data_IF_604810616065
#
_entry.id   IF_604810616065
#
_cell.length_a   1.000
_cell.length_b   1.000
_cell.length_c   1.000
_cell.angle_alpha   90.00
_cell.angle_beta   90.00
_cell.angle_gamma   90.00
#
_symmetry.space_group_name_H-M   'P 1'
#
loop_
_entity.id
_entity.type
_entity.pdbx_description
1 polymer ?
#
# COMPACT_ATOMS: atom_id res chain seq x y z
N UNK A 1 -0.41 -29.13 29.24
CA UNK A 1 -1.59 -28.53 29.91
C UNK A 1 -2.75 -29.22 29.34
N UNK A 2 -3.33 -30.18 30.52
CA UNK A 2 -4.69 -30.91 30.24
C UNK A 2 -5.78 -29.68 29.80
N UNK A 3 -6.25 -29.77 28.85
CA UNK A 3 -7.74 -29.12 28.33
C UNK A 3 -8.82 -29.69 28.73
N UNK A 4 -9.83 -28.87 29.32
CA UNK A 4 -10.57 -29.15 30.33
C UNK A 4 -11.87 -29.55 28.86
N UNK A 5 -12.70 -30.35 28.83
CA UNK A 5 -13.63 -31.06 27.73
C UNK A 5 -14.64 -29.76 27.93
N UNK A 6 -14.91 -29.36 26.81
CA UNK A 6 -16.08 -28.26 26.72
C UNK A 6 -17.26 -28.95 25.69
N UNK A 7 -18.39 -29.23 26.62
CA UNK A 7 -19.86 -29.33 26.04
C UNK A 7 -20.16 -28.58 25.49
N UNK A 8 -20.79 -28.46 24.41
CA UNK A 8 -21.79 -27.66 23.88
C UNK A 8 -23.21 -28.30 23.64
N UNK A 9 -23.99 -27.23 23.37
CA UNK A 9 -25.23 -27.14 22.79
C UNK A 9 -25.37 -26.80 21.62
N UNK A 10 -25.42 -27.99 20.75
CA UNK A 10 -25.28 -28.11 19.43
C UNK A 10 -26.72 -27.21 18.50
N UNK A 11 -27.45 -26.81 19.32
CA UNK A 11 -28.89 -25.95 19.24
C UNK A 11 -28.40 -25.08 19.22
N UNK A 12 -27.30 -23.98 20.26
CA UNK A 12 -26.74 -22.82 20.09
C UNK A 12 -25.22 -22.73 19.78
N UNK A 13 -24.56 -23.84 19.82
CA UNK A 13 -23.44 -23.19 18.99
C UNK A 13 -22.82 -24.09 18.36
N UNK A 14 -22.35 -23.72 16.46
CA UNK A 14 -21.83 -24.05 15.78
C UNK A 14 -20.55 -24.66 15.83
N UNK A 15 -19.51 -26.00 16.14
CA UNK A 15 -18.68 -26.26 16.61
C UNK A 15 -17.69 -26.14 15.28
N UNK A 16 -16.52 -25.41 15.69
CA UNK A 16 -15.32 -25.01 14.36
C UNK A 16 -14.49 -25.81 14.50
N UNK A 17 -13.92 -26.29 15.33
CA UNK A 17 -13.13 -27.66 15.86
C UNK A 17 -13.30 -28.20 16.80
N UNK A 18 -13.40 -29.75 16.50
CA UNK A 18 -13.12 -30.44 18.07
C UNK A 18 -12.40 -31.76 17.81
N UNK A 19 -12.63 -32.25 19.13
CA UNK A 19 -11.22 -33.66 19.08
C UNK A 19 -11.95 -34.67 19.37
N UNK A 20 -12.06 -35.83 19.09
CA UNK A 20 -12.43 -36.69 19.32
C UNK A 20 -11.75 -37.64 20.81
N UNK A 21 -12.43 -37.76 21.90
CA UNK A 21 -12.29 -38.11 23.14
C UNK A 21 -11.79 -39.83 23.37
N UNK A 22 -11.71 -40.48 24.49
CA UNK A 22 -11.70 -41.25 24.63
C UNK A 22 -13.63 -42.04 24.56
N UNK A 23 -13.86 -42.75 23.86
CA UNK A 23 -15.67 -43.35 23.74
C UNK A 23 -16.10 -43.14 22.66
N UNK A 24 -15.59 -42.32 21.99
CA UNK A 24 -16.04 -41.36 20.60
C UNK A 24 -17.07 -39.91 21.06
N UNK A 25 -16.41 -39.88 22.44
CA UNK A 25 -16.86 -38.28 22.94
C UNK A 25 -16.16 -37.35 22.33
N UNK A 26 -17.15 -36.08 21.37
CA UNK A 26 -16.50 -34.99 20.83
C UNK A 26 -16.33 -33.71 21.52
N UNK A 27 -15.48 -33.10 21.89
CA UNK A 27 -14.99 -32.13 22.24
C UNK A 27 -14.78 -30.92 21.78
N UNK A 28 -15.36 -29.59 22.03
CA UNK A 28 -15.29 -28.62 21.05
C UNK A 28 -14.69 -27.51 21.69
N UNK A 29 -13.56 -27.05 20.88
CA UNK A 29 -12.51 -26.35 21.15
C UNK A 29 -12.29 -25.14 20.67
N UNK A 30 -13.11 -24.97 19.52
CA UNK A 30 -13.36 -23.59 19.20
C UNK A 30 -15.27 -23.77 18.40
N UNK A 31 -15.97 -22.73 18.35
CA UNK A 31 -16.96 -22.71 18.04
C UNK A 31 -17.94 -21.58 17.85
N UNK A 32 -18.64 -21.01 17.06
CA UNK A 32 -19.15 -19.88 17.01
C UNK A 32 -20.71 -19.80 17.49
N UNK A 33 -21.10 -18.78 18.17
CA UNK A 33 -22.65 -18.80 19.29
C UNK A 33 -23.63 -17.44 18.66
N UNK A 34 -24.83 -17.12 19.01
CA UNK A 34 -25.31 -16.10 18.77
C UNK A 34 -24.70 -14.58 19.59
N UNK A 35 -24.29 -14.93 20.55
CA UNK A 35 -22.75 -13.80 21.28
C UNK A 35 -22.07 -13.76 21.04
N UNK A 36 -21.23 -14.30 19.86
CA UNK A 36 -19.92 -14.29 19.47
C UNK A 36 -19.12 -15.41 19.15
N UNK A 37 -17.68 -15.97 19.66
CA UNK A 37 -17.07 -16.60 19.06
C UNK A 37 -16.14 -17.20 20.19
N UNK A 38 -15.79 -18.48 20.54
CA UNK A 38 -14.68 -19.02 21.22
C UNK A 38 -13.34 -20.08 20.59
N UNK A 39 -12.51 -19.69 21.19
CA UNK A 39 -11.17 -20.50 20.88
C UNK A 39 -10.44 -21.01 21.99
N UNK A 40 -10.24 -22.43 22.44
CA UNK A 40 -9.52 -22.68 23.75
C UNK A 40 -7.90 -23.19 23.35
N UNK A 41 -7.39 -22.18 24.08
CA UNK A 41 -5.49 -22.59 23.88
C UNK A 41 -5.53 -23.70 24.79
N UNK A 42 -5.05 -24.93 24.66
CA UNK A 42 -3.87 -25.05 23.32
C UNK A 42 -4.89 -25.68 22.35
N UNK A 43 -5.71 -26.20 22.21
CA UNK A 43 -7.00 -26.69 21.67
C UNK A 43 -6.69 -25.86 19.99
N UNK A 44 -6.96 -25.06 19.99
CA UNK A 44 -6.60 -24.48 18.84
C UNK A 44 -5.42 -23.94 18.00
N UNK A 45 -4.20 -24.34 19.10
CA UNK A 45 -3.01 -24.43 18.41
C UNK A 45 -2.35 -25.46 18.19
N UNK A 46 -1.07 -25.88 17.10
CA UNK A 46 -0.67 -27.00 16.92
C UNK A 46 1.08 -26.37 16.97
N UNK A 47 2.10 -27.04 17.42
CA UNK A 47 3.20 -27.25 17.49
C UNK A 47 4.15 -27.84 16.34
N UNK A 48 4.44 -27.05 15.41
CA UNK A 48 5.23 -27.71 14.33
C UNK A 48 6.96 -28.01 14.49
N UNK A 49 7.33 -28.78 14.18
CA UNK A 49 8.67 -29.51 13.68
C UNK A 49 9.36 -29.03 14.06
N UNK A 50 9.62 -27.31 13.65
CA UNK A 50 10.44 -26.19 14.02
C UNK A 50 10.34 -25.23 15.17
N UNK A 51 9.11 -25.91 16.26
CA UNK A 51 9.17 -25.31 17.52
C UNK A 51 7.95 -24.38 17.74
N UNK A 52 7.29 -23.74 15.85
CA UNK A 52 6.75 -22.52 16.20
C UNK A 52 5.04 -23.35 16.17
N UNK A 53 4.02 -22.26 16.87
CA UNK A 53 3.49 -22.86 17.02
C UNK A 53 2.03 -21.94 16.30
N UNK A 54 1.14 -22.81 15.41
CA UNK A 54 0.49 -22.07 14.54
C UNK A 54 -1.25 -22.52 14.79
N UNK A 55 -1.96 -21.53 14.23
CA UNK A 55 -3.65 -21.83 14.43
C UNK A 55 -3.79 -23.02 13.81
N UNK A 56 -4.53 -24.30 14.06
CA UNK A 56 -4.93 -24.64 13.44
C UNK A 56 -6.85 -24.83 12.58
N UNK A 57 -6.85 -23.59 12.79
CA UNK A 57 -8.07 -22.93 12.19
C UNK A 57 -7.65 -21.83 11.44
N UNK A 58 -8.27 -20.89 10.67
CA UNK A 58 -7.87 -19.85 9.93
C UNK A 58 -8.27 -18.78 11.07
N UNK A 59 -7.19 -18.25 11.71
CA UNK A 59 -8.10 -17.10 12.76
C UNK A 59 -8.52 -15.68 12.16
N UNK A 60 -8.33 -15.69 11.07
CA UNK A 60 -9.20 -14.05 10.51
C UNK A 60 -10.36 -14.76 10.00
N UNK A 61 -10.87 -15.48 9.68
CA UNK A 61 -12.05 -15.99 9.28
C UNK A 61 -12.57 -16.36 11.04
N UNK A 62 -12.42 -16.98 11.67
CA UNK A 62 -12.58 -16.85 12.83
C UNK A 62 -12.93 -15.69 13.58
N UNK A 63 -12.51 -14.58 13.63
CA UNK A 63 -12.64 -13.35 14.41
C UNK A 63 -13.43 -12.46 13.59
N UNK A 64 -13.85 -12.56 12.08
CA UNK A 64 -14.72 -11.91 11.07
C UNK A 64 -16.14 -12.70 11.79
N UNK A 65 -16.40 -13.83 11.85
CA UNK A 65 -17.52 -14.71 11.79
C UNK A 65 -17.79 -14.34 12.94
N UNK A 66 -16.91 -14.09 14.59
CA UNK A 66 -17.07 -14.30 16.20
C UNK A 66 -17.56 -12.89 15.97
N UNK A 67 -16.82 -11.53 15.23
CA UNK A 67 -17.41 -10.39 16.04
C UNK A 67 -18.26 -9.80 14.83
N UNK A 68 -18.87 -10.17 13.77
CA UNK A 68 -19.81 -10.27 12.67
C UNK A 68 -19.37 -8.94 12.17
N UNK A 69 -18.07 -9.08 11.63
CA UNK A 69 -17.28 -7.60 11.22
C UNK A 69 -17.41 -7.71 9.75
N UNK A 70 -18.16 -6.45 8.80
CA UNK A 70 -18.09 -6.73 7.21
C UNK A 70 -16.64 -7.01 6.77
N UNK A 71 -16.98 -7.33 5.94
CA UNK A 71 -15.48 -8.12 5.04
C UNK A 71 -14.75 -7.13 4.80
N UNK A 72 -14.19 -6.94 5.12
CA UNK A 72 -12.95 -5.86 5.13
C UNK A 72 -11.77 -6.46 3.67
N UNK A 73 -11.56 -5.90 3.14
CA UNK A 73 -10.23 -6.24 2.49
C UNK A 73 -8.85 -6.14 3.30
N UNK A 74 -8.32 -7.49 3.82
CA UNK A 74 -7.50 -7.85 4.61
C UNK A 74 -6.44 -8.33 3.68
N UNK A 75 -5.08 -7.87 3.77
CA UNK A 75 -3.97 -8.17 3.23
C UNK A 75 -3.62 -9.45 3.44
N UNK A 76 -3.79 -10.74 3.23
CA UNK A 76 -3.73 -11.91 3.33
C UNK A 76 -1.94 -12.35 3.35
N UNK A 77 -1.62 -12.87 4.31
CA UNK A 77 -0.79 -13.27 4.77
C UNK A 77 -0.63 -15.28 4.68
N UNK A 78 -1.97 -15.31 5.01
CA UNK A 78 -2.63 -17.07 4.66
C UNK A 78 -2.82 -17.33 4.00
N UNK A 79 -3.56 -16.98 3.12
CA UNK A 79 -3.64 -18.08 1.81
C UNK A 79 -2.88 -17.88 0.94
N UNK A 80 -1.35 -17.37 0.91
CA UNK A 80 -0.39 -17.52 0.17
C UNK A 80 0.42 -18.79 0.76
N UNK A 81 0.12 -19.68 1.61
CA UNK A 81 0.87 -20.66 2.35
C UNK A 81 2.28 -20.41 2.76
N UNK A 82 2.36 -19.06 3.28
CA UNK A 82 3.67 -18.53 3.74
C UNK A 82 4.51 -17.97 2.96
N UNK A 83 3.84 -18.17 1.46
CA UNK A 83 4.81 -16.90 0.63
C UNK A 83 4.48 -16.10 0.76
N UNK A 84 5.57 -14.97 0.19
CA UNK A 84 5.91 -13.52 0.39
C UNK A 84 5.26 -13.28 -1.02
N UNK A 85 4.73 -12.00 -1.10
CA UNK A 85 4.14 -11.41 -1.98
C UNK A 85 5.54 -10.12 -2.44
N UNK A 86 5.97 -9.97 -3.09
CA UNK A 86 6.91 -8.75 -4.12
C UNK A 86 6.27 -8.07 -4.51
N UNK A 87 6.13 -6.47 -4.05
CA UNK A 87 5.26 -5.48 -5.02
C UNK A 87 6.95 -4.52 -5.44
N UNK A 88 6.85 -3.84 -6.68
CA UNK A 88 7.84 -3.28 -6.93
C UNK A 88 6.98 -1.98 -7.19
N UNK A 89 7.22 -0.81 -6.23
CA UNK A 89 6.81 0.93 -6.58
C UNK A 89 8.12 1.55 -6.67
N UNK A 90 8.07 2.69 -7.96
CA UNK A 90 8.94 3.58 -8.28
C UNK A 90 8.43 4.73 -8.10
N UNK A 91 8.60 5.45 -7.19
CA UNK A 91 8.18 6.85 -6.90
C UNK A 91 9.11 7.69 -7.89
N UNK A 92 8.52 9.15 -8.38
CA UNK A 92 8.72 9.72 -9.40
C UNK A 92 9.92 10.61 -9.80
N UNK A 93 10.41 10.42 -8.10
CA UNK A 93 11.22 11.49 -7.45
C UNK A 93 12.88 11.53 -8.42
N UNK A 94 13.05 12.22 -9.00
CA UNK A 94 14.18 12.53 -9.27
C UNK A 94 14.31 12.28 -11.08
N UNK A 95 12.94 11.94 -11.50
CA UNK A 95 13.09 12.09 -12.85
C UNK A 95 14.13 12.37 -13.83
N UNK A 96 13.92 13.62 -13.86
CA UNK A 96 15.08 14.40 -14.53
C UNK A 96 16.53 14.39 -14.24
N UNK A 97 16.50 13.54 -13.23
CA UNK A 97 18.24 13.97 -12.43
C UNK A 97 19.06 13.16 -13.59
N UNK A 98 20.28 13.80 -13.82
CA UNK A 98 21.27 12.95 -14.81
C UNK A 98 21.39 11.81 -14.14
N UNK A 99 21.81 10.33 -14.46
CA UNK A 99 22.39 9.45 -13.78
C UNK A 99 24.19 9.42 -14.08
N UNK A 100 24.83 8.81 -12.62
CA UNK A 100 25.99 8.92 -13.18
C UNK A 100 26.54 7.73 -14.02
N UNK A 101 26.35 7.38 -14.73
CA UNK A 101 26.89 6.33 -15.98
C UNK A 101 27.38 6.81 -17.76
N UNK A 102 28.02 6.45 -17.92
CA UNK A 102 28.17 6.60 -19.53
C UNK A 102 26.96 7.13 -19.95
N UNK A 103 27.03 8.39 -20.84
CA UNK A 103 26.55 9.36 -21.92
C UNK A 103 25.31 9.48 -20.84
N UNK A 104 25.39 9.88 -19.28
CA UNK A 104 24.45 10.68 -18.53
C UNK A 104 23.27 10.66 -18.83
N UNK A 105 22.12 9.64 -18.93
CA UNK A 105 21.11 9.78 -19.35
C UNK A 105 20.18 10.19 -18.24
N UNK A 106 18.83 10.76 -18.52
CA UNK A 106 17.78 11.00 -17.35
C UNK A 106 17.64 9.60 -16.66
N UNK A 107 17.39 9.63 -15.24
CA UNK A 107 17.15 8.91 -14.53
C UNK A 107 16.09 7.84 -14.90
N UNK A 108 14.55 8.65 -15.28
CA UNK A 108 13.87 8.12 -15.88
C UNK A 108 13.64 7.44 -17.16
N UNK A 109 14.85 7.66 -17.58
CA UNK A 109 15.20 6.61 -19.18
C UNK A 109 16.08 5.89 -18.49
N UNK A 110 17.21 5.41 -17.88
CA UNK A 110 17.92 4.57 -17.03
C UNK A 110 17.39 3.66 -16.60
N UNK A 111 16.01 3.87 -15.92
CA UNK A 111 15.43 3.18 -15.03
C UNK A 111 14.33 2.63 -16.08
N UNK A 112 13.63 3.25 -17.01
CA UNK A 112 12.82 2.65 -18.58
C UNK A 112 13.88 1.55 -18.94
N UNK A 113 15.23 1.57 -19.14
CA UNK A 113 16.12 0.55 -20.42
C UNK A 113 16.66 -0.57 -19.51
N UNK A 114 16.95 -0.36 -18.10
CA UNK A 114 17.70 -1.42 -17.42
C UNK A 114 16.96 -1.80 -16.65
N UNK A 115 16.04 -1.62 -16.63
CA UNK A 115 14.98 -2.40 -15.42
C UNK A 115 13.78 -2.22 -16.19
N UNK A 116 13.04 -1.81 -16.33
CA UNK A 116 11.48 -1.29 -16.72
C UNK A 116 11.42 -2.56 -17.87
N UNK A 117 12.06 -2.27 -18.88
CA UNK A 117 11.83 -3.55 -20.02
C UNK A 117 12.41 -4.91 -19.99
N UNK A 118 13.08 -5.22 -18.93
CA UNK A 118 14.19 -6.35 -18.94
C UNK A 118 13.15 -6.94 -17.53
N UNK A 119 12.20 -6.25 -16.58
CA UNK A 119 11.90 -7.19 -16.07
C UNK A 119 10.26 -7.86 -15.77
N UNK A 120 10.71 -9.18 -15.49
CA UNK A 120 9.20 -9.66 -15.15
C UNK A 120 8.12 -9.78 -13.91
N UNK A 121 8.72 -8.19 -13.40
CA UNK A 121 8.00 -8.18 -12.20
C UNK A 121 7.00 -7.19 -12.67
N UNK A 122 5.87 -7.23 -11.91
CA UNK A 122 4.44 -5.85 -12.20
C UNK A 122 5.23 -4.85 -11.36
N UNK A 123 4.69 -3.69 -11.56
CA UNK A 123 5.95 -2.43 -11.02
C UNK A 123 4.27 -1.32 -11.08
N UNK A 124 4.47 -0.88 -10.00
CA UNK A 124 3.60 0.37 -10.04
C UNK A 124 4.51 1.30 -9.85
N UNK A 125 4.04 2.61 -10.68
CA UNK A 125 5.09 3.36 -11.52
C UNK A 125 4.91 4.82 -11.40
N UNK A 126 5.53 6.04 -10.98
CA UNK A 126 4.76 7.63 -10.82
C UNK A 126 5.79 8.39 -11.51
N UNK A 127 5.03 9.79 -11.66
CA UNK A 127 5.47 10.59 -12.14
C UNK A 127 5.38 11.97 -11.14
N UNK A 128 6.32 13.14 -11.20
CA UNK A 128 6.17 14.11 -10.35
C UNK A 128 5.43 14.83 -11.59
N UNK A 129 4.57 15.63 -11.31
CA UNK A 129 4.28 16.47 -12.69
C UNK A 129 4.73 17.70 -12.78
N UNK A 130 5.30 18.52 -11.56
CA UNK A 130 6.31 19.35 -11.23
C UNK A 130 7.70 19.40 -11.61
N UNK A 131 8.23 18.01 -12.22
CA UNK A 131 9.22 17.72 -12.58
C UNK A 131 9.47 17.51 -14.00
N UNK A 132 8.30 17.16 -14.50
CA UNK A 132 8.41 16.55 -15.98
C UNK A 132 7.19 17.10 -16.81
N UNK A 133 6.59 18.16 -16.41
CA UNK A 133 5.55 19.12 -17.33
C UNK A 133 6.21 20.05 -17.76
N UNK A 134 5.07 20.75 -18.46
CA UNK A 134 5.11 22.11 -19.10
C UNK A 134 5.07 23.38 -17.75
N UNK A 135 4.60 22.72 -17.02
CA UNK A 135 4.12 23.80 -15.77
C UNK A 135 4.91 23.73 -14.71
N UNK A 136 5.73 22.63 -14.85
CA UNK A 136 6.93 22.47 -13.37
C UNK A 136 7.59 23.38 -13.59
N UNK A 137 9.08 23.35 -12.61
CA UNK A 137 10.02 23.47 -12.13
C UNK A 137 10.84 23.33 -13.93
N UNK A 138 10.92 22.50 -14.34
CA UNK A 138 11.71 22.43 -15.70
C UNK A 138 10.89 22.91 -16.99
N UNK A 139 10.24 23.19 -17.25
CA UNK A 139 9.09 23.48 -18.43
C UNK A 139 10.04 23.25 -19.46
N UNK A 140 11.12 23.58 -20.11
CA UNK A 140 11.75 23.34 -21.27
C UNK A 140 12.40 21.86 -21.55
N UNK A 141 12.28 21.10 -20.31
CA UNK A 141 12.65 19.54 -20.31
C UNK A 141 11.32 18.76 -20.87
N UNK A 142 10.32 19.05 -20.23
CA UNK A 142 9.37 18.67 -20.94
C UNK A 142 8.62 17.76 -22.21
N UNK A 143 9.77 18.27 -23.51
CA UNK A 143 9.38 17.81 -24.37
C UNK A 143 10.79 16.43 -24.50
N UNK A 144 11.52 16.14 -23.76
CA UNK A 144 12.27 15.01 -23.69
C UNK A 144 11.58 14.04 -22.67
N UNK A 145 11.59 14.82 -21.56
CA UNK A 145 10.63 13.92 -20.36
C UNK A 145 9.36 13.23 -20.17
N UNK A 146 8.72 14.43 -21.07
CA UNK A 146 7.04 13.43 -21.04
C UNK A 146 7.55 12.40 -22.07
N UNK A 147 8.22 11.96 -23.56
CA UNK A 147 7.57 11.11 -24.38
C UNK A 147 8.70 9.40 -23.41
N UNK A 148 9.54 9.86 -22.63
CA UNK A 148 10.21 8.74 -21.70
C UNK A 148 8.90 8.20 -20.76
N UNK A 149 8.25 9.06 -20.03
CA UNK A 149 7.38 8.67 -19.36
C UNK A 149 5.93 7.93 -19.95
N UNK A 150 5.81 8.37 -21.07
CA UNK A 150 4.69 7.70 -22.04
C UNK A 150 4.96 6.24 -22.53
N UNK A 151 6.70 6.08 -22.62
CA UNK A 151 7.19 4.82 -22.76
C UNK A 151 6.90 3.90 -21.83
N UNK A 152 7.33 4.34 -20.44
CA UNK A 152 6.79 3.91 -19.15
C UNK A 152 5.75 3.53 -19.03
N UNK A 153 4.76 3.81 -18.93
CA UNK A 153 3.27 3.77 -18.78
C UNK A 153 3.09 2.60 -20.34
N UNK A 154 3.26 2.71 -21.32
CA UNK A 154 3.24 2.02 -22.05
C UNK A 154 3.42 0.41 -22.11
N UNK A 155 4.51 0.31 -21.29
CA UNK A 155 4.91 -0.81 -20.82
C UNK A 155 4.02 -2.06 -20.04
N UNK A 156 3.48 -3.62 -20.46
CA UNK A 156 2.38 -4.35 -19.72
C UNK A 156 2.28 -4.37 -18.74
N UNK A 157 3.49 -4.42 -17.91
CA UNK A 157 3.73 -5.04 -16.54
C UNK A 157 3.92 -3.32 -15.73
N UNK A 158 3.59 -2.54 -16.21
CA UNK A 158 3.78 -0.97 -15.30
C UNK A 158 2.36 -0.95 -15.21
N UNK A 159 2.36 -0.66 -13.72
CA UNK A 159 0.48 -0.21 -13.36
C UNK A 159 0.92 1.48 -13.37
N UNK A 160 0.02 2.38 -13.78
CA UNK A 160 0.37 3.73 -14.31
C UNK A 160 -0.30 4.64 -12.16
N UNK A 161 0.87 5.04 -11.96
CA UNK A 161 0.72 5.71 -10.32
C UNK A 161 0.72 7.62 -10.73
N UNK A 162 0.05 8.28 -9.60
CA UNK A 162 0.45 9.79 -10.00
C UNK A 162 1.11 9.78 -8.18
N UNK A 163 1.85 10.76 -8.53
CA UNK A 163 3.14 10.96 -7.25
C UNK A 163 3.29 12.67 -7.16
N UNK A 164 1.97 13.18 -7.36
CA UNK A 164 1.29 14.59 -7.39
C UNK A 164 2.38 15.56 -8.36
N UNK A 165 1.97 16.83 -7.45
CA UNK A 165 2.68 17.93 -8.94
C UNK A 165 3.69 18.16 -8.01
N UNK A 166 3.71 19.07 -7.23
CA UNK A 166 5.16 19.61 -6.36
C UNK A 166 5.07 18.94 -5.02
N UNK A 167 5.10 17.52 -5.41
CA UNK A 167 5.47 16.85 -4.10
C UNK A 167 5.60 17.58 -2.71
N UNK A 168 4.19 17.51 -2.15
CA UNK A 168 4.29 17.78 -0.82
C UNK A 168 5.17 16.96 -0.16
N UNK A 169 5.85 17.78 0.95
CA UNK A 169 6.53 17.25 1.79
C UNK A 169 5.98 17.20 3.06
N UNK A 170 4.57 17.78 3.54
CA UNK A 170 3.82 17.85 4.79
C UNK A 170 2.75 17.95 3.72
N UNK A 171 1.73 17.25 3.94
CA UNK A 171 -0.02 16.63 3.61
C UNK A 171 -0.76 17.97 4.72
N UNK A 172 0.13 18.15 5.94
CA UNK A 172 -0.80 18.93 7.03
C UNK A 172 0.27 19.79 7.73
N UNK A 173 0.06 21.26 6.84
CA UNK A 173 1.18 21.82 7.16
C UNK A 173 1.36 22.23 8.35
N UNK A 174 0.75 22.40 8.99
CA UNK A 174 0.98 22.76 10.96
C UNK A 174 1.81 21.40 10.84
N UNK A 175 1.85 20.27 10.82
CA UNK A 175 2.90 19.41 11.71
C UNK A 175 4.18 19.38 11.23
N UNK A 176 4.48 20.54 9.77
CA UNK A 176 5.80 21.24 9.49
C UNK A 176 6.54 21.75 10.41
N UNK A 177 5.76 22.91 11.23
CA UNK A 177 6.50 23.59 12.39
C UNK A 177 7.37 22.67 13.16
N UNK A 178 6.97 21.41 13.48
CA UNK A 178 7.77 20.33 14.18
C UNK A 178 9.19 20.06 14.09
N UNK A 179 8.96 20.36 12.22
CA UNK A 179 10.41 20.17 11.13
C UNK A 179 10.85 21.29 10.70
N UNK A 180 11.33 22.87 11.55
CA UNK A 180 11.90 24.08 11.16
C UNK A 180 13.20 23.68 10.46
N UNK A 181 13.94 23.06 10.76
CA UNK A 181 15.41 22.67 9.81
C UNK A 181 15.09 22.45 8.70
N UNK A 182 14.00 21.73 8.38
CA UNK A 182 14.05 20.75 7.23
C UNK A 182 13.17 21.91 6.51
N UNK A 183 12.11 22.60 6.76
CA UNK A 183 11.26 23.47 6.38
C UNK A 183 11.87 24.49 5.55
N UNK A 184 13.02 25.02 6.49
CA UNK A 184 13.95 26.24 6.17
C UNK A 184 14.86 25.92 5.03
N UNK A 185 15.32 24.84 4.62
CA UNK A 185 15.88 24.40 3.45
C UNK A 185 14.53 24.22 2.38
N UNK A 186 14.04 22.97 2.45
CA UNK A 186 12.93 22.58 1.52
C UNK A 186 11.70 23.71 1.31
N UNK A 187 11.30 24.06 2.36
CA UNK A 187 10.05 24.06 1.97
C UNK A 187 8.95 23.30 2.94
N UNK A 188 7.49 23.45 1.85
CA UNK A 188 6.86 22.93 2.02
C UNK A 188 6.02 21.56 0.98
N UNK A 189 6.70 21.90 -0.19
CA UNK A 189 6.79 21.48 -1.09
C UNK A 189 7.96 21.48 -2.55
N UNK A 190 8.10 20.98 -3.57
CA UNK A 190 8.72 21.57 -4.31
C UNK A 190 9.41 22.83 -4.88
N UNK A 191 9.86 23.98 -5.26
CA UNK A 191 9.41 25.45 -5.53
C UNK A 191 9.25 25.15 -6.93
N UNK A 192 7.84 25.11 -7.10
CA UNK A 192 7.79 25.49 -8.36
C UNK A 192 7.07 26.90 -8.63
N UNK A 193 7.87 27.47 -9.77
CA UNK A 193 7.12 29.35 -9.95
C UNK A 193 5.84 29.52 -10.31
N UNK A 194 5.56 30.32 -9.25
CA UNK A 194 3.90 30.84 -9.12
C UNK A 194 3.36 29.72 -8.32
N UNK A 195 3.55 28.95 -8.02
CA UNK A 195 2.27 27.62 -7.51
C UNK A 195 2.47 28.12 -6.31
N UNK A 196 1.44 27.70 -5.87
CA UNK A 196 0.51 28.06 -3.92
C UNK A 196 0.18 26.43 -4.30
N UNK A 197 0.61 25.53 -2.73
CA UNK A 197 -0.12 24.61 -2.47
C UNK A 197 -1.63 23.97 -2.73
N UNK A 198 -2.47 23.49 -3.55
CA UNK A 198 -3.40 23.38 -3.69
C UNK A 198 -3.52 21.45 -3.96
N UNK A 199 -4.29 20.81 -2.73
CA UNK A 199 -4.10 19.56 -2.37
C UNK A 199 -4.88 18.86 -3.65
N UNK A 200 -6.42 19.24 -4.29
CA UNK A 200 -7.19 19.39 -5.26
C UNK A 200 -6.23 18.96 -6.67
N UNK A 201 -5.45 20.22 -6.81
CA UNK A 201 -4.27 20.31 -7.84
C UNK A 201 -3.35 18.92 -7.88
N UNK A 202 -2.90 18.98 -6.48
CA UNK A 202 -1.91 17.59 -6.20
C UNK A 202 -2.19 16.51 -6.85
N UNK A 203 -3.76 15.79 -6.17
CA UNK A 203 -4.55 14.43 -6.26
C UNK A 203 -5.17 14.69 -7.84
N UNK A 204 -6.00 15.21 -8.18
CA UNK A 204 -7.04 15.51 -9.21
C UNK A 204 -6.52 15.91 -10.39
N UNK A 205 -5.74 17.15 -10.19
CA UNK A 205 -5.24 17.65 -11.38
C UNK A 205 -4.05 17.02 -12.10
N UNK A 206 -3.24 15.97 -11.51
CA UNK A 206 -2.33 15.29 -11.90
C UNK A 206 -2.50 14.09 -12.41
N UNK A 207 -3.74 13.61 -11.91
CA UNK A 207 -4.62 12.40 -12.43
C UNK A 207 -5.09 12.73 -13.94
N UNK A 208 -5.70 13.99 -13.57
CA UNK A 208 -6.26 14.57 -15.29
C UNK A 208 -4.64 14.93 -16.28
N UNK A 209 -3.87 15.11 -15.63
CA UNK A 209 -2.71 15.57 -16.57
C UNK A 209 -2.20 13.92 -16.83
N UNK A 210 -1.80 13.18 -16.46
CA UNK A 210 -1.53 12.02 -17.03
C UNK A 210 -2.11 11.20 -17.69
N UNK A 211 -3.62 11.12 -17.62
CA UNK A 211 -4.69 10.49 -17.97
C UNK A 211 -4.58 11.13 -19.34
N UNK A 212 -4.37 12.57 -19.63
CA UNK A 212 -4.74 13.09 -21.11
C UNK A 212 -3.42 13.04 -21.87
N UNK A 213 -2.08 12.94 -21.21
CA UNK A 213 -0.61 13.43 -22.06
C UNK A 213 0.41 12.27 -21.76
N UNK A 214 0.31 11.27 -20.83
CA UNK A 214 1.43 10.20 -20.66
C UNK A 214 0.14 8.74 -20.88
N UNK A 215 -0.31 8.71 -20.45
CA UNK A 215 -1.05 7.36 -20.91
C UNK A 215 -2.48 7.24 -21.90
N UNK A 216 -2.82 6.04 -22.04
CA UNK A 216 -4.29 6.40 -22.74
C UNK A 216 -5.91 5.69 -22.09
N UNK A 217 -6.58 6.19 -22.64
CA UNK A 217 -7.81 5.72 -21.63
C UNK A 217 -8.37 3.90 -21.50
N UNK A 218 -7.40 2.96 -22.01
CA UNK A 218 -7.35 2.04 -21.49
C UNK A 218 -6.49 1.69 -20.37
N UNK A 219 -5.53 2.59 -20.06
CA UNK A 219 -4.95 2.36 -18.76
C UNK A 219 -4.69 3.57 -17.98
N UNK A 220 -5.57 4.24 -17.31
CA UNK A 220 -5.71 5.13 -16.21
C UNK A 220 -4.59 5.16 -15.03
N UNK A 221 -4.49 6.34 -14.74
CA UNK A 221 -4.30 6.65 -13.48
C UNK A 221 -5.09 5.51 -12.00
N UNK A 222 -4.50 4.51 -11.98
CA UNK A 222 -5.50 4.20 -10.63
C UNK A 222 -4.88 3.84 -8.83
N UNK A 223 -3.77 4.51 -9.04
CA UNK A 223 -2.89 4.34 -7.86
C UNK A 223 -2.15 5.95 -7.76
N UNK A 224 -2.69 6.02 -6.33
CA UNK A 224 -1.96 7.38 -5.28
C UNK A 224 -0.84 7.10 -4.97
N UNK A 225 0.24 7.42 -4.90
CA UNK A 225 2.00 6.77 -4.46
C UNK A 225 1.92 8.62 -3.39
N UNK A 226 1.75 8.37 -2.28
CA UNK A 226 1.70 9.68 -1.01
C UNK A 226 3.13 10.22 -1.29
N UNK A 227 3.46 11.44 -1.41
CA UNK A 227 4.73 11.74 -0.94
C UNK A 227 5.28 12.18 0.17
N UNK A 228 6.16 12.78 0.51
CA UNK A 228 6.67 13.46 1.76
C UNK A 228 6.20 12.40 3.03
N UNK A 229 5.24 12.93 3.55
CA UNK A 229 5.11 12.99 5.06
C UNK A 229 3.87 11.70 5.35
N UNK A 230 3.11 11.29 3.57
CA UNK A 230 2.78 10.92 3.46
C UNK A 230 0.77 10.64 4.66
N UNK A 231 1.10 11.65 5.24
CA UNK A 231 -0.18 11.60 6.03
C UNK A 231 -1.21 12.69 5.74
N UNK A 232 -1.81 12.87 4.89
CA UNK A 232 -3.30 13.56 4.26
C UNK A 232 -4.15 13.43 4.93
N UNK A 233 -4.53 14.14 5.51
CA UNK A 233 -6.37 14.71 5.80
C UNK A 233 -6.98 13.80 5.32
N UNK A 234 -8.50 14.07 6.12
CA UNK A 234 -9.73 13.14 5.81
C UNK A 234 -10.08 13.74 4.47
N UNK A 235 -9.82 15.10 4.31
CA UNK A 235 -10.50 15.68 2.91
C UNK A 235 -9.63 15.46 2.40
N UNK A 236 -8.54 15.37 2.12
CA UNK A 236 -7.70 15.02 1.20
C UNK A 236 -7.05 13.63 0.71
N UNK A 237 -7.47 12.64 1.72
CA UNK A 237 -7.72 11.23 1.17
C UNK A 237 -9.60 11.10 0.59
N UNK A 238 -9.87 12.06 0.71
CA UNK A 238 -11.64 12.06 0.09
C UNK A 238 -11.41 12.11 -1.56
N UNK A 239 -10.21 12.84 -1.77
CA UNK A 239 -9.70 13.03 -3.50
C UNK A 239 -9.65 12.18 -4.00
N UNK A 240 -8.93 11.19 -3.00
CA UNK A 240 -8.36 10.32 -4.29
C UNK A 240 -9.46 9.06 -4.21
N UNK A 241 -10.05 9.03 -3.47
CA UNK A 241 -11.23 8.34 -3.72
C UNK A 241 -12.17 8.88 -4.47
N UNK A 242 -12.25 10.03 -4.96
CA UNK A 242 -13.24 10.72 -6.06
C UNK A 242 -12.37 10.46 -7.21
N UNK A 243 -11.17 10.37 -7.16
CA UNK A 243 -10.54 9.65 -8.61
C UNK A 243 -10.40 8.51 -9.12
N UNK A 244 -10.99 7.55 -7.86
CA UNK A 244 -11.22 5.98 -8.32
C UNK A 244 -9.35 5.81 -8.28
N UNK A 245 -8.82 6.24 -7.46
CA UNK A 245 -7.05 5.89 -6.88
C UNK A 245 -6.94 5.17 -6.03
N UNK A 246 -6.44 4.00 -5.42
CA UNK A 246 -6.15 3.11 -4.87
C UNK A 246 -4.59 3.48 -4.21
N UNK A 247 -4.78 3.68 -3.10
CA UNK A 247 -3.83 4.49 -1.98
C UNK A 247 -2.54 3.72 -1.67
N UNK A 248 -1.10 3.75 -2.18
CA UNK A 248 -0.32 3.65 -1.81
C UNK A 248 0.83 4.27 -0.90
N UNK A 249 1.92 3.79 -0.09
CA UNK A 249 2.98 5.28 0.57
C UNK A 249 2.29 5.36 1.68
N UNK A 250 1.25 4.90 2.31
CA UNK A 250 0.63 5.62 3.73
C UNK A 250 0.94 5.08 4.79
N UNK A 251 1.36 6.22 5.56
CA UNK A 251 1.44 6.25 7.54
C UNK A 251 3.17 6.11 7.77
N UNK A 252 3.18 6.13 8.77
CA UNK A 252 4.89 5.80 9.20
C UNK A 252 4.76 3.92 9.67
N UNK A 253 4.80 3.08 8.67
CA UNK A 253 5.25 1.84 9.53
C UNK A 253 6.57 1.52 9.97
N UNK A 254 6.36 1.25 11.37
CA UNK A 254 7.81 0.81 11.93
C UNK A 254 7.24 -0.62 11.81
N UNK A 255 7.96 -1.50 11.53
CA UNK A 255 8.60 -2.96 11.76
C UNK A 255 9.46 -2.83 12.92
N UNK A 256 8.74 -3.42 14.18
CA UNK A 256 10.00 -3.92 15.78
C UNK A 256 9.34 -5.04 16.36
N UNK A 257 10.33 -5.69 16.95
CA UNK A 257 10.09 -7.16 17.05
C UNK A 257 9.07 -7.06 18.16
N UNK A 258 9.06 -5.41 18.69
CA UNK A 258 7.08 -5.75 19.41
C UNK A 258 5.92 -5.23 19.07
N UNK A 259 6.77 -4.64 17.64
CA UNK A 259 5.14 -4.70 16.47
C UNK A 259 5.91 -5.13 15.30
N UNK A 260 5.55 -6.49 15.37
CA UNK A 260 5.14 -7.46 14.02
C UNK A 260 4.57 -6.87 12.71
N UNK A 261 3.14 -5.85 13.40
CA UNK A 261 2.19 -5.75 12.52
C UNK A 261 2.60 -4.37 11.60
N UNK A 262 2.01 -4.57 10.48
CA UNK A 262 1.99 -3.63 9.10
C UNK A 262 0.70 -2.92 9.26
N UNK A 263 0.46 -2.32 10.28
CA UNK A 263 -0.61 -1.32 10.42
C UNK A 263 0.06 0.15 10.80
N UNK A 264 0.18 0.76 9.81
CA UNK A 264 -0.06 2.56 9.40
C UNK A 264 -1.41 3.11 10.44
#
# INVERSE_FOLDING_TARGET
QNLEPLRIDPAVVSPLLQFSGEREQLWTVAGLAPWGGFAMNPGVLEQGGDGLRRWILDPFSFIEQALRLEPLPVTDATTENGRRIATVHLDGDGFPSRAEVPGTPYAGQLVLDRFLRNSALLSSVSVIEGEIGPKGMFPYLSKELEPIAREIFALPRVEVANHTFSHPFFWRPELAAAREGFTAVYGLHLKIPGYTLDFKREVLGVQTYINTRLTTAQKPVKVMFWSGDALPDEATLKLSYEGGMENINGGVTKLTNTFPSLTG
#
